data_IF_435286457164
#
_entry.id   IF_435286457164
#
_cell.length_a   1.000
_cell.length_b   1.000
_cell.length_c   1.000
_cell.angle_alpha   90.00
_cell.angle_beta   90.00
_cell.angle_gamma   90.00
#
_symmetry.space_group_name_H-M   'P 1'
#
loop_
_entity.id
_entity.type
_entity.pdbx_description
1 polymer ?
#
# COMPACT_ATOMS: atom_id res chain seq x y z
N UNK A 1 31.81 -10.03 5.36
CA UNK A 1 30.94 -10.30 4.44
C UNK A 1 30.76 -12.02 3.80
N UNK A 2 28.96 -12.35 3.82
CA UNK A 2 28.74 -13.37 3.54
C UNK A 2 28.97 -13.44 1.86
N UNK A 3 29.74 -14.52 1.46
CA UNK A 3 29.91 -14.88 0.25
C UNK A 3 29.37 -16.02 -0.39
N UNK A 4 27.91 -15.57 0.31
CA UNK A 4 26.93 -16.44 -0.45
C UNK A 4 26.64 -15.84 -1.38
N UNK A 5 26.19 -16.29 -2.99
CA UNK A 5 25.72 -15.78 -3.97
C UNK A 5 23.95 -15.41 -3.43
N UNK A 6 24.05 -14.06 -3.78
CA UNK A 6 22.66 -13.38 -3.65
C UNK A 6 21.79 -14.02 -4.66
N UNK A 7 20.45 -14.96 -4.61
CA UNK A 7 19.18 -15.51 -5.65
C UNK A 7 19.03 -13.86 -6.12
N UNK A 8 19.32 -14.04 -7.41
CA UNK A 8 18.12 -12.73 -8.11
C UNK A 8 16.68 -12.80 -8.31
N UNK A 9 16.26 -11.82 -8.33
CA UNK A 9 14.88 -11.58 -8.29
C UNK A 9 14.05 -12.34 -9.12
N UNK A 10 14.67 -12.84 -10.27
CA UNK A 10 13.91 -13.96 -11.59
C UNK A 10 14.18 -15.11 -10.83
N UNK A 11 15.17 -15.20 -10.69
CA UNK A 11 15.09 -16.86 -10.20
C UNK A 11 14.71 -17.14 -8.78
N UNK A 12 13.84 -15.92 -8.18
CA UNK A 12 13.28 -15.97 -6.79
C UNK A 12 12.27 -16.06 -7.18
N UNK A 13 11.26 -15.62 -8.28
CA UNK A 13 10.08 -15.77 -8.44
C UNK A 13 9.40 -16.53 -9.97
N UNK A 14 10.68 -17.14 -10.23
CA UNK A 14 10.22 -18.46 -11.24
C UNK A 14 10.92 -19.52 -10.59
N UNK A 15 11.43 -19.51 -10.16
CA UNK A 15 12.38 -21.14 -9.52
C UNK A 15 11.36 -21.43 -7.82
N UNK A 16 11.15 -20.37 -7.40
CA UNK A 16 11.11 -21.11 -5.88
C UNK A 16 9.85 -20.14 -5.26
N UNK A 17 9.24 -18.97 -5.74
CA UNK A 17 7.88 -18.92 -5.47
C UNK A 17 6.62 -19.63 -6.05
N UNK A 18 6.09 -20.08 -5.37
CA UNK A 18 4.60 -21.18 -5.75
C UNK A 18 3.44 -19.86 -6.23
N UNK A 19 2.47 -19.68 -6.89
CA UNK A 19 1.10 -18.99 -6.52
C UNK A 19 0.95 -19.38 -5.36
N UNK A 20 0.24 -17.59 -5.05
CA UNK A 20 0.03 -17.21 -3.39
C UNK A 20 1.19 -17.23 -3.19
N UNK A 21 2.13 -17.21 -3.04
CA UNK A 21 3.46 -16.66 -2.35
C UNK A 21 3.65 -15.05 -2.06
N UNK A 22 3.76 -14.36 -1.07
CA UNK A 22 3.63 -13.04 -1.45
C UNK A 22 5.07 -12.35 -1.19
N UNK A 23 5.54 -11.32 -2.20
CA UNK A 23 6.57 -10.23 -2.38
C UNK A 23 5.93 -9.22 -1.92
N UNK A 24 6.68 -8.88 -0.54
CA UNK A 24 6.29 -7.40 0.18
C UNK A 24 7.33 -6.31 -0.20
N UNK A 25 7.39 -5.31 -0.24
CA UNK A 25 8.19 -4.02 -0.48
C UNK A 25 8.32 -3.50 -1.95
N UNK A 26 7.42 -4.46 -2.86
CA UNK A 26 7.74 -4.35 -4.14
C UNK A 26 7.66 -2.84 -4.88
N UNK A 27 7.77 -1.86 -4.17
CA UNK A 27 8.61 -0.99 -5.01
C UNK A 27 9.55 -0.02 -4.44
N UNK A 28 10.27 -0.87 -3.80
CA UNK A 28 11.72 -0.82 -2.79
C UNK A 28 12.63 -0.88 -3.87
N UNK A 29 13.80 0.40 -3.52
CA UNK A 29 15.13 0.42 -5.06
C UNK A 29 14.52 1.23 -5.95
N UNK A 30 15.48 1.63 -6.95
CA UNK A 30 15.14 2.47 -8.33
C UNK A 30 15.80 1.87 -9.50
N UNK A 31 16.14 2.31 -10.45
CA UNK A 31 16.67 1.99 -11.83
C UNK A 31 17.96 1.94 -11.46
N UNK A 32 18.74 3.28 -10.65
CA UNK A 32 19.97 3.38 -10.24
C UNK A 32 20.89 2.69 -9.27
N UNK A 33 19.75 1.89 -8.66
CA UNK A 33 20.54 0.68 -7.48
C UNK A 33 20.29 -0.62 -8.02
N UNK A 34 21.23 -1.06 -8.28
CA UNK A 34 21.12 -2.65 -8.97
C UNK A 34 20.92 -3.33 -7.77
N UNK A 35 20.98 -2.96 -6.41
CA UNK A 35 20.42 -3.64 -5.11
C UNK A 35 20.39 -2.25 -4.34
N UNK A 36 19.09 -2.62 -3.79
CA UNK A 36 18.45 -1.80 -2.55
C UNK A 36 19.01 -1.45 -1.17
N UNK A 37 18.98 -0.43 -0.95
CA UNK A 37 19.76 -0.10 0.47
C UNK A 37 19.59 -1.86 1.28
N UNK A 38 18.55 -2.77 1.74
CA UNK A 38 17.98 -3.92 2.28
C UNK A 38 18.34 -4.95 1.63
N UNK A 39 19.31 -4.74 0.16
CA UNK A 39 19.93 -6.05 -0.64
C UNK A 39 18.85 -6.58 -1.43
N UNK A 40 17.62 -5.80 -1.81
CA UNK A 40 16.89 -6.31 -2.83
C UNK A 40 17.15 -5.86 -4.35
N UNK A 41 16.67 -6.10 -5.21
CA UNK A 41 17.07 -6.10 -6.31
C UNK A 41 15.74 -5.45 -6.61
N UNK A 42 15.57 -4.24 -7.67
CA UNK A 42 13.98 -3.51 -7.90
C UNK A 42 13.44 -4.25 -8.97
N UNK A 43 11.79 -4.20 -9.22
CA UNK A 43 11.22 -4.78 -9.72
C UNK A 43 11.51 -4.24 -11.35
N UNK A 44 12.06 -2.85 -11.41
CA UNK A 44 12.37 -2.22 -12.76
C UNK A 44 13.98 -2.37 -13.17
N UNK A 45 14.53 -2.14 -14.55
CA UNK A 45 15.57 -2.42 -14.73
C UNK A 45 16.14 -0.66 -14.91
N UNK A 46 17.50 -0.50 -15.17
CA UNK A 46 17.87 0.53 -16.14
C UNK A 46 17.11 1.38 -16.11
N UNK A 47 16.10 1.39 -17.35
CA UNK A 47 15.65 2.21 -17.80
C UNK A 47 14.38 2.45 -17.28
N UNK A 48 13.56 2.47 -15.87
CA UNK A 48 12.64 1.91 -15.27
C UNK A 48 11.58 1.50 -15.44
N UNK A 49 11.67 0.27 -16.81
CA UNK A 49 11.17 -0.52 -17.18
C UNK A 49 10.81 -1.54 -16.24
N UNK A 50 9.26 -2.35 -16.00
CA UNK A 50 9.34 -3.40 -15.51
C UNK A 50 9.59 -4.45 -15.86
N UNK A 51 10.70 -5.19 -15.11
CA UNK A 51 11.28 -6.56 -15.61
C UNK A 51 10.12 -7.62 -15.91
N UNK A 52 10.18 -7.93 -17.54
CA UNK A 52 9.09 -9.31 -17.93
C UNK A 52 8.83 -10.18 -17.30
N UNK A 53 9.56 -10.76 -16.49
CA UNK A 53 9.11 -11.91 -15.46
C UNK A 53 8.77 -11.45 -14.60
N UNK A 54 8.39 -10.30 -14.20
CA UNK A 54 7.51 -9.48 -12.88
C UNK A 54 6.19 -9.47 -13.23
N UNK A 55 5.55 -9.45 -13.97
CA UNK A 55 4.66 -9.42 -14.88
C UNK A 55 4.44 -10.74 -15.29
N UNK A 56 4.80 -11.32 -15.86
CA UNK A 56 4.95 -13.35 -15.94
C UNK A 56 4.26 -14.16 -14.52
N UNK A 57 5.18 -13.54 -13.76
CA UNK A 57 5.01 -13.93 -12.17
C UNK A 57 3.56 -13.57 -11.28
N UNK A 58 3.49 -12.01 -11.40
CA UNK A 58 2.21 -12.13 -11.50
C UNK A 58 1.10 -12.82 -12.32
N UNK A 59 1.05 -12.77 -13.03
CA UNK A 59 0.12 -13.34 -14.43
C UNK A 59 -0.23 -15.35 -13.64
N UNK A 60 1.02 -15.69 -13.29
CA UNK A 60 1.05 -17.52 -12.47
C UNK A 60 0.25 -17.15 -10.94
N UNK A 61 0.00 -15.98 -10.70
CA UNK A 61 -0.68 -16.20 -8.86
C UNK A 61 0.22 -15.59 -8.13
N UNK A 62 1.68 -15.07 -8.14
CA UNK A 62 2.71 -14.63 -7.22
C UNK A 62 2.06 -13.13 -6.78
N UNK A 63 1.85 -12.63 -5.58
CA UNK A 63 1.32 -11.43 -5.08
C UNK A 63 1.91 -10.83 -4.48
N UNK A 64 1.90 -9.70 -5.47
CA UNK A 64 2.72 -8.38 -4.45
C UNK A 64 2.21 -7.60 -3.80
N UNK A 65 2.59 -7.20 -2.92
CA UNK A 65 2.33 -6.41 -2.14
C UNK A 65 3.12 -5.57 -1.91
N UNK A 66 2.50 -4.13 -1.82
CA UNK A 66 3.17 -2.65 -1.28
C UNK A 66 4.48 -2.78 -0.61
N UNK A 67 3.90 -2.50 0.72
CA UNK A 67 4.69 -2.98 2.82
C UNK A 67 5.59 -1.76 2.53
N UNK A 68 4.67 -0.26 2.40
CA UNK A 68 5.22 0.83 2.32
C UNK A 68 6.66 0.88 3.19
N UNK A 69 6.65 0.58 4.32
CA UNK A 69 7.65 0.66 5.49
C UNK A 69 8.01 2.65 5.33
N UNK A 70 9.12 2.28 6.40
CA UNK A 70 10.11 3.80 6.57
C UNK A 70 11.53 3.25 5.11
N UNK A 71 11.69 2.44 4.47
CA UNK A 71 12.65 2.51 3.40
C UNK A 71 12.36 1.06 2.24
N UNK A 72 10.89 1.25 2.13
CA UNK A 72 10.62 0.35 0.83
C UNK A 72 9.87 0.77 -0.15
N UNK A 73 9.31 1.95 -0.31
CA UNK A 73 8.69 3.10 -1.08
C UNK A 73 9.55 4.11 -1.81
N UNK A 74 9.80 4.34 -3.64
CA UNK A 74 10.60 4.60 -3.88
C UNK A 74 9.39 5.22 -5.07
N UNK A 75 9.34 6.52 -5.43
CA UNK A 75 8.76 7.57 -6.33
C UNK A 75 8.55 6.87 -7.45
N UNK A 76 9.91 6.98 -7.90
CA UNK A 76 10.50 6.64 -9.52
C UNK A 76 10.08 5.34 -10.20
N UNK A 77 10.42 4.14 -8.94
CA UNK A 77 9.82 2.75 -8.93
C UNK A 77 8.14 2.45 -9.16
N UNK A 78 7.65 3.11 -8.23
CA UNK A 78 5.99 3.37 -7.82
C UNK A 78 4.98 4.04 -9.49
N UNK A 79 5.80 4.98 -10.00
CA UNK A 79 5.11 5.62 -10.67
C UNK A 79 5.04 4.88 -12.04
N UNK A 80 6.77 4.79 -12.14
CA UNK A 80 6.97 3.94 -13.94
C UNK A 80 6.41 2.53 -13.65
N UNK A 81 6.04 1.95 -12.45
CA UNK A 81 5.18 0.63 -12.85
C UNK A 81 4.19 0.60 -12.69
N UNK A 82 3.28 1.85 -12.22
CA UNK A 82 1.70 2.13 -12.70
C UNK A 82 1.77 2.46 -13.91
N UNK A 83 2.52 3.36 -14.61
CA UNK A 83 2.05 3.67 -16.12
C UNK A 83 2.20 2.96 -16.43
N UNK A 84 3.18 1.40 -16.74
CA UNK A 84 3.15 0.51 -18.00
C UNK A 84 2.08 -1.00 -17.09
N UNK A 85 1.17 -0.18 -16.40
CA UNK A 85 0.25 -1.40 -16.07
C UNK A 85 0.67 -2.25 -14.94
N UNK A 86 1.47 -2.19 -14.61
CA UNK A 86 1.58 -3.22 -13.57
C UNK A 86 1.42 -2.85 -11.83
N UNK A 87 0.20 -2.88 -11.20
CA UNK A 87 -0.14 -2.71 -10.12
C UNK A 87 -0.15 -3.90 -8.94
N UNK A 88 0.23 -3.61 -7.79
CA UNK A 88 0.10 -4.35 -6.92
C UNK A 88 -1.14 -5.11 -6.52
N UNK A 89 -0.79 -6.27 -5.73
CA UNK A 89 -2.05 -7.27 -5.82
C UNK A 89 -2.59 -6.24 -4.02
N UNK A 90 -1.88 -5.86 -3.27
CA UNK A 90 -2.29 -5.68 -1.90
C UNK A 90 -1.68 -4.04 -1.66
N UNK A 91 -2.11 -2.89 -0.53
CA UNK A 91 -1.71 -1.84 -0.29
C UNK A 91 -1.75 -2.22 1.38
N UNK A 92 -0.58 -2.17 1.66
CA UNK A 92 -0.30 -2.58 2.90
C UNK A 92 0.85 -0.91 3.42
N UNK A 93 0.73 -0.86 4.80
CA UNK A 93 1.61 0.14 5.42
C UNK A 93 2.99 -0.43 5.43
N UNK A 94 3.33 -1.76 6.37
CA UNK A 94 4.43 -2.12 7.35
C UNK A 94 5.18 -1.21 8.45
N UNK A 95 3.68 -0.91 9.13
CA UNK A 95 3.49 0.30 9.85
C UNK A 95 3.93 -0.43 11.18
N UNK A 96 5.54 0.41 11.56
CA UNK A 96 6.54 0.47 12.64
C UNK A 96 6.57 1.64 13.61
N UNK A 97 7.57 1.61 14.58
CA UNK A 97 7.84 3.01 14.89
C UNK A 97 7.94 4.19 14.26
N UNK A 98 9.68 3.92 13.30
CA UNK A 98 9.94 4.30 12.44
C UNK A 98 9.59 4.82 11.08
N UNK A 99 8.50 3.76 10.58
CA UNK A 99 8.17 4.13 9.57
C UNK A 99 6.82 4.89 9.68
N UNK A 100 6.11 5.27 10.77
CA UNK A 100 5.03 6.03 11.47
C UNK A 100 5.33 7.42 10.86
N UNK A 101 6.78 7.92 11.65
CA UNK A 101 7.41 9.46 10.98
C UNK A 101 8.14 9.50 10.19
N UNK A 102 8.35 8.72 8.95
CA UNK A 102 8.72 8.83 8.23
C UNK A 102 7.30 9.02 7.00
N UNK A 103 8.35 8.64 5.61
CA UNK A 103 6.76 8.85 4.63
C UNK A 103 5.63 8.23 4.18
N UNK A 104 5.75 6.89 5.18
CA UNK A 104 4.75 6.16 5.30
C UNK A 104 3.33 6.61 6.04
N UNK A 105 3.82 7.15 7.44
CA UNK A 105 2.65 8.14 8.35
C UNK A 105 1.76 6.84 9.02
N UNK A 106 0.33 7.23 7.57
CA UNK A 106 -0.48 5.65 7.95
C UNK A 106 -1.20 5.10 6.80
N UNK A 107 -2.44 4.05 6.99
CA UNK A 107 -2.98 4.10 5.83
C UNK A 107 -3.48 4.86 5.00
N UNK A 108 -4.09 5.71 5.28
CA UNK A 108 -4.86 6.99 4.53
C UNK A 108 -3.45 7.23 3.89
N UNK A 109 -2.50 7.79 4.37
CA UNK A 109 -1.63 8.35 3.31
C UNK A 109 -1.30 7.38 2.51
N UNK A 110 -0.95 6.01 2.53
CA UNK A 110 -0.24 5.37 1.66
C UNK A 110 -1.44 5.01 0.50
N UNK A 111 -3.06 4.99 0.47
CA UNK A 111 -3.84 4.78 -0.41
C UNK A 111 -3.92 6.52 -0.78
N UNK A 112 -3.69 7.58 -0.06
CA UNK A 112 -3.64 8.70 -1.06
C UNK A 112 -2.39 8.90 -2.27
N UNK A 113 -1.26 8.12 -1.61
CA UNK A 113 -0.41 7.88 -3.14
C UNK A 113 -0.93 7.61 -4.03
N UNK A 114 -1.44 6.18 -4.12
CA UNK A 114 -2.15 5.33 -5.29
C UNK A 114 -2.96 6.14 -5.86
N UNK A 115 -3.78 6.77 -5.24
CA UNK A 115 -5.04 7.38 -5.67
C UNK A 115 -4.07 8.94 -6.80
N UNK A 116 -3.31 9.80 -6.63
CA UNK A 116 -2.36 10.75 -6.99
C UNK A 116 -1.46 10.17 -8.20
N UNK A 117 -0.97 8.80 -7.98
CA UNK A 117 -0.88 8.21 -8.91
C UNK A 117 -1.57 7.64 -9.98
N UNK A 118 -3.12 8.03 -10.08
CA UNK A 118 -4.10 8.07 -10.69
C UNK A 118 -4.55 6.40 -10.59
N UNK A 119 -4.63 5.50 -9.75
CA UNK A 119 -5.75 4.33 -9.45
C UNK A 119 -6.71 5.14 -8.97
N UNK A 120 -7.79 4.63 -9.29
CA UNK A 120 -9.34 4.41 -9.13
C UNK A 120 -9.49 4.49 -7.65
N UNK A 121 -10.43 5.49 -6.53
CA UNK A 121 -10.63 4.81 -5.35
C UNK A 121 -11.05 3.12 -5.22
N UNK A 122 -12.28 2.81 -6.05
CA UNK A 122 -12.91 1.44 -5.83
C UNK A 122 -11.44 0.69 -6.05
N UNK A 123 -10.14 0.61 -6.97
CA UNK A 123 -9.17 0.34 -7.14
C UNK A 123 -8.08 -0.11 -6.09
N UNK A 124 -7.89 1.35 -5.18
CA UNK A 124 -7.41 1.82 -3.89
C UNK A 124 -7.84 0.87 -2.87
N UNK A 125 -9.31 1.29 -2.72
CA UNK A 125 -9.92 0.41 -1.49
C UNK A 125 -10.00 -1.19 -1.98
N UNK A 126 -10.15 -1.53 -2.69
CA UNK A 126 -10.40 -3.21 -3.21
C UNK A 126 -8.76 -4.39 -2.58
N UNK A 127 -7.55 -2.98 -3.19
CA UNK A 127 -6.37 -3.71 -2.81
C UNK A 127 -5.85 -3.42 -1.23
N UNK A 128 -6.91 -2.56 -0.63
CA UNK A 128 -6.54 -2.01 0.98
C UNK A 128 -7.27 -2.88 1.95
N UNK A 129 -8.64 -3.85 0.95
CA UNK A 129 -9.81 -4.40 2.46
C UNK A 129 -9.66 -5.74 1.32
N UNK A 130 -10.47 -6.17 0.31
CA UNK A 130 -10.80 -6.99 0.02
C UNK A 130 -9.65 -8.35 -0.55
N UNK A 131 -8.98 -7.84 -1.02
CA UNK A 131 -7.86 -8.25 -1.82
C UNK A 131 -6.74 -8.66 -0.55
N UNK A 132 -6.36 -8.33 0.62
CA UNK A 132 -5.18 -8.15 1.29
C UNK A 132 -6.06 -9.45 2.24
N UNK A 133 -7.68 -8.88 2.52
CA UNK A 133 -8.34 -10.43 3.16
C UNK A 133 -8.17 -12.01 2.70
N UNK A 134 -8.34 -11.38 1.15
CA UNK A 134 -8.30 -12.66 0.39
C UNK A 134 -7.18 -13.81 0.42
N UNK A 135 -5.83 -13.04 0.27
CA UNK A 135 -4.19 -13.28 0.41
C UNK A 135 -4.18 -13.72 1.64
N UNK A 136 -4.84 -13.05 2.77
CA UNK A 136 -4.50 -13.81 4.17
C UNK A 136 -5.55 -15.10 4.58
N UNK A 137 -6.13 -15.50 3.53
CA UNK A 137 -7.50 -16.46 3.62
C UNK A 137 -8.19 -16.27 4.97
N UNK A 138 -9.03 -14.62 5.06
CA UNK A 138 -9.90 -14.32 6.17
C UNK A 138 -10.96 -13.70 5.24
N UNK A 139 -11.54 -14.42 4.32
CA UNK A 139 -12.53 -14.42 3.68
C UNK A 139 -13.84 -13.79 4.18
N UNK A 140 -13.86 -13.54 5.22
CA UNK A 140 -14.87 -12.80 6.74
C UNK A 140 -14.56 -11.83 6.70
N UNK A 141 -13.18 -10.90 6.63
CA UNK A 141 -12.96 -9.71 6.44
C UNK A 141 -13.17 -8.83 4.95
N UNK A 142 -12.52 -7.89 5.10
CA UNK A 142 -12.19 -6.78 4.38
C UNK A 142 -13.44 -6.19 3.09
N UNK A 143 -15.06 -6.98 3.59
CA UNK A 143 -16.35 -6.63 2.87
C UNK A 143 -17.30 -5.81 3.53
N UNK A 144 -18.22 -5.72 3.43
CA UNK A 144 -19.65 -4.88 3.85
C UNK A 144 -20.75 -5.87 4.09
N UNK A 145 -20.76 -6.87 3.80
CA UNK A 145 -22.28 -7.78 3.21
C UNK A 145 -22.76 -7.80 4.90
N UNK A 146 -23.81 -8.32 5.01
CA UNK A 146 -25.01 -7.85 5.43
C UNK A 146 -24.28 -9.67 6.77
N UNK A 147 -23.81 -9.42 8.00
CA UNK A 147 -23.66 -10.17 8.43
C UNK A 147 -22.11 -10.48 9.36
N UNK A 148 -21.09 -9.32 8.31
CA UNK A 148 -20.07 -9.52 8.49
C UNK A 148 -19.43 -8.24 9.59
N UNK A 149 -18.78 -8.47 10.48
CA UNK A 149 -18.37 -7.92 11.11
C UNK A 149 -18.35 -6.51 11.39
N UNK A 150 -18.88 -5.53 11.79
CA UNK A 150 -18.34 -4.07 11.53
C UNK A 150 -17.20 -3.37 11.80
N UNK A 151 -16.55 -3.73 11.15
CA UNK A 151 -15.38 -3.29 11.31
C UNK A 151 -14.98 -2.28 9.86
N UNK A 152 -15.41 -1.19 9.91
CA UNK A 152 -15.35 -0.22 8.59
C UNK A 152 -14.97 1.18 9.07
N UNK A 153 -14.35 1.74 7.96
CA UNK A 153 -13.40 3.17 7.81
C UNK A 153 -13.74 4.35 6.92
N UNK A 154 -14.52 5.29 7.47
CA UNK A 154 -15.17 6.14 6.62
C UNK A 154 -14.05 7.31 6.35
N UNK A 155 -14.13 7.64 4.96
CA UNK A 155 -13.29 8.98 4.44
C UNK A 155 -14.01 9.88 3.71
N UNK A 156 -12.95 11.03 4.47
CA UNK A 156 -13.16 12.11 3.07
C UNK A 156 -12.43 12.08 2.13
N UNK A 157 -12.66 12.58 0.71
CA UNK A 157 -11.43 12.93 -0.18
C UNK A 157 -11.54 14.48 -0.53
N UNK A 158 -9.92 14.68 0.29
CA UNK A 158 -10.22 16.08 0.10
C UNK A 158 -9.26 16.45 -0.96
N UNK A 159 -9.85 17.57 -2.09
CA UNK A 159 -9.00 18.12 -2.79
C UNK A 159 -8.54 19.34 -2.32
N UNK A 160 -6.97 19.79 -2.64
CA UNK A 160 -6.27 20.43 -1.99
C UNK A 160 -4.89 20.01 -2.80
N UNK A 161 -3.25 21.12 -2.13
CA UNK A 161 -2.26 20.37 -2.67
C UNK A 161 -1.38 20.01 -1.28
N UNK A 162 -1.52 19.23 -1.29
CA UNK A 162 -0.38 17.70 -0.71
C UNK A 162 0.99 17.30 -1.00
N UNK A 163 1.29 17.49 -0.29
CA UNK A 163 3.18 16.78 -0.12
C UNK A 163 3.13 15.53 0.29
N UNK A 164 3.56 14.42 -0.48
CA UNK A 164 3.42 12.97 -0.01
C UNK A 164 5.40 12.39 -0.28
N UNK A 165 5.95 12.39 0.96
CA UNK A 165 7.55 11.76 0.71
C UNK A 165 7.60 9.83 0.54
N UNK A 166 8.43 10.14 -0.15
CA UNK A 166 8.89 8.81 -0.58
C UNK A 166 9.40 8.12 0.51
N UNK A 167 10.11 7.08 0.87
CA UNK A 167 11.55 6.37 1.61
C UNK A 167 12.59 6.96 1.49
N UNK A 168 13.12 7.94 0.28
CA UNK A 168 14.15 9.32 0.57
C UNK A 168 14.27 10.20 0.77
N UNK A 169 12.46 10.47 1.36
CA UNK A 169 12.31 12.05 1.20
C UNK A 169 12.36 12.93 0.42
N UNK A 170 11.82 12.25 -1.02
CA UNK A 170 11.44 12.66 -2.22
C UNK A 170 10.16 12.97 -2.54
N UNK A 171 9.68 14.16 -2.32
CA UNK A 171 8.15 14.87 -2.55
C UNK A 171 7.53 14.52 -3.74
N UNK A 172 6.23 14.01 -3.34
CA UNK A 172 5.34 14.28 -4.95
C UNK A 172 4.09 15.09 -4.71
N UNK A 173 4.21 15.83 -5.06
CA UNK A 173 2.87 16.99 -5.21
C UNK A 173 1.47 15.77 -5.73
N UNK A 174 0.45 15.60 -4.89
CA UNK A 174 -0.89 15.70 -5.11
C UNK A 174 -1.85 16.56 -4.94
N UNK A 175 -2.89 16.55 -5.61
CA UNK A 175 -3.97 16.85 -5.53
C UNK A 175 -5.23 16.45 -4.61
N UNK A 176 -5.46 15.30 -3.63
CA UNK A 176 -6.07 14.48 -3.61
C UNK A 176 -5.41 13.32 -2.25
N UNK A 177 -6.22 13.69 -1.04
CA UNK A 177 -5.76 13.01 0.12
C UNK A 177 -6.84 12.64 0.97
N UNK A 178 -6.54 10.97 1.13
CA UNK A 178 -7.99 10.14 2.37
C UNK A 178 -7.57 10.58 3.66
N UNK A 179 -8.64 11.55 4.19
CA UNK A 179 -8.93 11.61 5.16
C UNK A 179 -9.90 10.75 6.28
N UNK A 180 -9.37 10.08 7.21
CA UNK A 180 -10.69 9.03 7.99
C UNK A 180 -11.19 10.18 8.49
N UNK A 181 -12.59 10.32 8.76
CA UNK A 181 -13.65 11.18 9.31
C UNK A 181 -14.07 9.91 10.56
N UNK A 182 -14.42 8.35 10.31
CA UNK A 182 -14.64 8.08 11.43
C UNK A 182 -14.37 6.18 11.50
N UNK A 183 -13.80 5.58 12.08
CA UNK A 183 -13.73 4.23 12.56
C UNK A 183 -14.22 3.31 13.13
N UNK A 184 -15.36 2.85 12.81
CA UNK A 184 -15.33 1.33 13.63
C UNK A 184 -14.30 0.18 13.79
N UNK A 185 -14.87 -0.31 14.81
CA UNK A 185 -14.10 -1.77 15.89
C UNK A 185 -15.08 -2.38 15.90
N UNK A 186 -15.45 -3.32 15.06
CA UNK A 186 -16.80 -4.29 15.94
C UNK A 186 -17.94 -3.48 16.28
N UNK A 187 -18.20 -2.40 15.26
CA UNK A 187 -19.64 -2.23 16.17
C UNK A 187 -19.08 -0.68 16.64
N UNK A 188 -17.71 -0.64 17.25
CA UNK A 188 -17.85 0.47 18.09
C UNK A 188 -17.10 1.36 17.56
N UNK A 189 -17.01 2.91 18.06
CA UNK A 189 -16.43 3.75 16.96
C UNK A 189 -15.04 3.78 18.45
N UNK A 190 -14.30 3.59 17.17
CA UNK A 190 -12.70 3.74 17.37
C UNK A 190 -11.92 5.76 17.36
N UNK A 191 -12.64 5.01 16.72
CA UNK A 191 -11.52 7.41 16.07
C UNK A 191 -13.08 7.75 15.58
N UNK A 192 -13.16 9.36 15.59
CA UNK A 192 -14.01 9.99 15.11
C UNK A 192 -13.38 11.15 15.21
N UNK A 193 -13.28 11.93 13.94
CA UNK A 193 -12.57 13.20 13.83
C UNK A 193 -13.36 14.58 14.08
N UNK A 194 -14.80 14.87 13.43
CA UNK A 194 -15.18 15.72 13.77
C UNK A 194 -16.61 15.56 14.62
N UNK A 195 -16.56 14.42 15.76
CA UNK A 195 -17.80 14.24 16.30
C UNK A 195 -19.29 13.44 15.80
N UNK A 196 -18.96 12.93 14.93
CA UNK A 196 -19.81 12.81 14.12
C UNK A 196 -20.90 11.64 14.58
N UNK A 197 -20.11 10.52 15.93
CA UNK A 197 -21.02 10.16 16.45
C UNK A 197 -21.24 10.05 17.90
N UNK A 198 -21.52 11.55 17.91
CA UNK A 198 -21.64 12.38 19.45
C UNK A 198 -22.99 13.12 19.10
N UNK A 199 -24.06 13.24 20.06
CA UNK A 199 -25.10 13.90 20.17
C UNK A 199 -24.53 15.84 20.14
N UNK A 200 -25.09 16.42 19.71
CA UNK A 200 -25.01 17.69 19.57
C UNK A 200 -25.07 18.10 20.79
N UNK A 201 -23.94 18.85 21.43
CA UNK A 201 -24.07 19.75 23.35
C UNK A 201 -25.67 20.19 23.67
N UNK A 202 -26.31 20.77 22.66
CA UNK A 202 -27.24 21.15 23.12
C UNK A 202 -28.71 20.86 23.51
N UNK A 203 -28.48 18.92 22.89
CA UNK A 203 -29.37 18.17 22.56
C UNK A 203 -29.17 17.24 24.20
N UNK A 204 -28.12 17.28 24.67
CA UNK A 204 -27.70 16.59 25.92
C UNK A 204 -28.46 17.16 27.14
N UNK A 205 -29.81 16.63 27.25
CA UNK A 205 -30.23 16.91 29.07
C UNK A 205 -29.50 17.36 30.13
N UNK A 206 -29.03 18.29 30.71
CA UNK A 206 -28.25 18.04 32.08
C UNK A 206 -29.46 17.30 33.51
#
# INVERSE_FOLDING_TARGET
>A
GSSTPKLSIEELFMKHFRPGDIFTHTFSGNAASAVTPNGREPIVDGNNKVKPFIFEAQKQGRIFDTGHGGGAFVWSTAINALKQGFYPNTISTDLYRNSRNAGMKDMANVMSKFLNMGMSIQDVILRSTWNPANVIQHTELGHLSVGAEADVAVFNVREGKFGFMDARGSVFNGTKKLEAELTLRASRVAWDLNGLSGPQWDAVSR
#
